data_IF_701491072327
#
_entry.id   IF_701491072327
#
_cell.length_a   1.000
_cell.length_b   1.000
_cell.length_c   1.000
_cell.angle_alpha   90.00
_cell.angle_beta   90.00
_cell.angle_gamma   90.00
#
_symmetry.space_group_name_H-M   'P 1'
#
loop_
_entity.id
_entity.type
_entity.pdbx_description
1 polymer ?
#
# COMPACT_ATOMS: atom_id res chain seq x y z
N UNK A 1 -8.06 -29.78 -11.28
CA UNK A 1 -6.89 -30.24 -9.93
C UNK A 1 -6.47 -31.75 -10.35
N UNK A 2 -7.09 -32.67 -10.43
CA UNK A 2 -6.90 -34.36 -10.37
C UNK A 2 -5.99 -34.36 -11.75
N UNK A 3 -6.26 -33.86 -12.97
CA UNK A 3 -5.74 -33.77 -14.39
C UNK A 3 -3.99 -33.12 -13.73
N UNK A 4 -3.93 -32.50 -13.07
CA UNK A 4 -2.78 -31.77 -12.92
C UNK A 4 -1.55 -32.61 -12.28
N UNK A 5 -2.34 -33.27 -11.03
CA UNK A 5 -1.62 -34.21 -10.35
C UNK A 5 -0.92 -35.55 -11.38
N UNK A 6 -1.76 -35.80 -11.93
CA UNK A 6 -1.41 -36.98 -13.26
C UNK A 6 0.10 -36.44 -14.10
N UNK A 7 0.15 -34.99 -14.32
CA UNK A 7 0.80 -34.95 -14.95
C UNK A 7 2.32 -34.20 -14.42
N UNK A 8 2.25 -34.05 -13.30
CA UNK A 8 3.40 -34.00 -12.31
C UNK A 8 3.19 -34.75 -10.59
N UNK A 9 3.46 -35.79 -10.85
CA UNK A 9 3.67 -36.73 -9.30
C UNK A 9 4.30 -35.84 -8.21
N UNK A 10 3.79 -35.81 -7.38
CA UNK A 10 4.34 -35.42 -5.95
C UNK A 10 5.80 -35.99 -5.65
N UNK A 11 6.83 -34.95 -5.83
CA UNK A 11 8.10 -35.89 -5.21
C UNK A 11 7.97 -36.27 -3.81
N UNK A 12 8.13 -37.54 -3.24
CA UNK A 12 7.99 -38.05 -2.07
C UNK A 12 8.91 -36.86 -0.90
N UNK A 13 8.02 -36.46 0.14
CA UNK A 13 8.77 -35.37 0.99
C UNK A 13 10.06 -36.15 1.64
N UNK A 14 11.12 -36.04 1.21
CA UNK A 14 12.70 -36.22 1.81
C UNK A 14 12.46 -35.77 2.72
N UNK A 15 13.03 -36.55 3.93
CA UNK A 15 13.42 -36.75 5.06
C UNK A 15 14.41 -36.08 5.32
N UNK A 16 14.66 -35.20 5.74
CA UNK A 16 15.85 -34.31 5.87
C UNK A 16 17.61 -34.64 5.65
N UNK A 17 18.03 -34.93 4.47
CA UNK A 17 19.41 -35.94 4.46
C UNK A 17 20.45 -35.02 5.71
N UNK A 18 20.58 -36.40 6.50
CA UNK A 18 21.50 -36.48 7.52
C UNK A 18 22.51 -35.37 7.43
N UNK A 19 23.38 -35.10 6.54
CA UNK A 19 23.97 -33.99 6.73
C UNK A 19 23.23 -32.15 6.29
N UNK A 20 23.84 -31.58 6.79
CA UNK A 20 23.48 -30.11 6.04
C UNK A 20 24.21 -29.67 5.00
N UNK A 21 23.70 -29.49 4.09
CA UNK A 21 24.68 -29.02 2.83
C UNK A 21 25.78 -27.93 3.04
N UNK A 22 27.24 -28.48 2.98
CA UNK A 22 28.28 -27.76 2.95
C UNK A 22 28.33 -26.13 3.63
N UNK A 23 28.11 -25.61 4.37
CA UNK A 23 28.05 -23.99 4.71
C UNK A 23 29.13 -23.64 3.94
N UNK A 24 28.64 -22.80 3.05
CA UNK A 24 28.84 -22.06 2.19
C UNK A 24 30.11 -20.93 2.96
N UNK A 25 31.31 -21.37 2.54
CA UNK A 25 31.99 -20.38 3.70
C UNK A 25 32.13 -18.83 2.72
N UNK A 26 31.78 -18.97 2.02
CA UNK A 26 31.72 -16.99 0.79
C UNK A 26 30.41 -16.66 1.33
N UNK A 27 28.94 -17.20 1.81
CA UNK A 27 27.77 -16.43 2.44
C UNK A 27 27.89 -15.92 2.90
N UNK A 28 28.49 -14.15 2.56
CA UNK A 28 28.52 -13.36 3.87
C UNK A 28 26.89 -12.96 4.12
N UNK A 29 26.10 -12.88 5.37
CA UNK A 29 25.40 -12.29 5.53
C UNK A 29 24.99 -10.65 5.27
N UNK A 30 24.39 -10.06 4.26
CA UNK A 30 24.12 -8.72 3.68
C UNK A 30 24.21 -8.15 5.10
N UNK A 31 24.49 -7.10 5.86
CA UNK A 31 24.82 -5.82 6.89
C UNK A 31 23.86 -5.10 6.68
N UNK A 32 24.22 -4.57 5.18
CA UNK A 32 23.61 -3.31 4.77
C UNK A 32 22.01 -3.61 4.57
N UNK A 33 21.05 -2.42 4.76
CA UNK A 33 19.99 -2.94 4.65
C UNK A 33 19.30 -2.94 2.86
N UNK A 34 19.90 -1.99 2.23
CA UNK A 34 20.17 -1.85 0.57
C UNK A 34 20.54 -3.67 -0.04
N UNK A 35 20.99 -4.17 1.04
CA UNK A 35 21.72 -5.31 0.52
C UNK A 35 21.02 -7.05 0.85
N UNK A 36 19.65 -6.62 1.45
CA UNK A 36 18.58 -7.52 1.90
C UNK A 36 17.67 -7.74 1.21
N UNK A 37 18.16 -8.57 0.08
CA UNK A 37 17.08 -9.17 -0.30
C UNK A 37 15.22 -8.94 0.17
N UNK A 38 14.47 -8.25 0.66
CA UNK A 38 13.36 -8.84 0.78
C UNK A 38 12.29 -9.44 -0.11
N UNK A 39 12.99 -9.62 -0.54
CA UNK A 39 12.08 -10.87 -1.63
C UNK A 39 11.86 -11.83 -1.26
N UNK A 40 10.31 -12.26 -0.81
CA UNK A 40 10.25 -13.31 -0.68
C UNK A 40 10.11 -14.38 -1.58
N UNK A 41 10.62 -15.80 -1.19
CA UNK A 41 10.31 -16.97 -1.59
C UNK A 41 9.27 -17.57 -1.99
N UNK A 42 9.03 -17.75 -3.40
CA UNK A 42 7.55 -18.23 -3.46
C UNK A 42 8.25 -20.35 -3.39
N UNK A 43 7.52 -21.09 -3.23
CA UNK A 43 7.86 -22.06 -3.49
C UNK A 43 6.69 -22.95 -3.31
N UNK A 44 6.85 -24.29 -4.45
CA UNK A 44 6.24 -25.23 -4.24
C UNK A 44 6.56 -26.72 -3.84
N UNK A 45 7.25 -27.26 -2.80
CA UNK A 45 7.51 -28.79 -2.59
C UNK A 45 6.83 -29.83 -3.37
N UNK A 46 5.75 -29.68 -3.52
CA UNK A 46 5.14 -30.83 -4.51
C UNK A 46 5.14 -30.67 -5.93
N UNK A 47 5.53 -29.48 -6.49
CA UNK A 47 6.15 -29.88 -7.99
C UNK A 47 7.40 -29.42 -8.03
N UNK A 48 8.35 -29.06 -7.19
CA UNK A 48 10.00 -28.71 -7.02
C UNK A 48 9.68 -27.35 -7.90
N UNK A 49 9.04 -26.32 -7.94
CA UNK A 49 8.98 -25.09 -8.61
C UNK A 49 9.23 -24.00 -7.70
N UNK A 50 10.03 -22.78 -7.77
CA UNK A 50 10.45 -21.99 -6.67
C UNK A 50 10.66 -20.85 -7.42
N UNK A 51 10.28 -19.35 -6.96
CA UNK A 51 10.40 -18.45 -7.37
C UNK A 51 11.22 -16.89 -6.74
N UNK A 52 11.91 -16.49 -6.76
CA UNK A 52 12.51 -15.68 -6.22
C UNK A 52 11.63 -14.28 -6.42
N UNK A 53 10.56 -13.42 -5.43
CA UNK A 53 10.22 -12.07 -6.12
C UNK A 53 10.97 -11.03 -5.48
N UNK A 54 10.90 -9.88 -6.41
CA UNK A 54 11.96 -8.49 -6.37
C UNK A 54 11.61 -8.51 -5.17
N UNK A 55 12.52 -7.40 -4.70
CA UNK A 55 12.72 -6.58 -3.64
C UNK A 55 11.49 -5.90 -2.99
N UNK A 56 11.26 -6.78 -1.95
CA UNK A 56 10.09 -5.72 -1.84
C UNK A 56 10.52 -4.03 -1.32
N UNK A 57 9.46 -3.08 -0.79
CA UNK A 57 9.74 -2.13 -0.35
C UNK A 57 9.17 -1.55 1.07
N UNK A 58 8.92 -0.41 1.93
CA UNK A 58 8.51 -0.03 3.15
C UNK A 58 7.12 -0.35 2.59
N UNK A 59 6.53 -0.09 1.33
CA UNK A 59 5.10 0.65 0.82
C UNK A 59 5.01 -0.72 0.28
N UNK A 60 5.63 -2.21 0.20
CA UNK A 60 4.74 -2.90 -0.04
C UNK A 60 5.62 -4.16 -0.17
N UNK A 61 4.84 -5.89 -0.38
CA UNK A 61 5.67 -6.87 -0.15
C UNK A 61 4.75 -7.47 -1.33
N UNK A 62 5.68 -8.82 -1.16
CA UNK A 62 5.40 -9.77 -2.41
C UNK A 62 4.27 -10.79 -1.52
N UNK A 63 3.61 -11.31 -2.11
CA UNK A 63 3.13 -12.92 -1.68
C UNK A 63 3.40 -13.59 -2.54
N UNK A 64 2.94 -15.02 -2.23
CA UNK A 64 2.93 -15.92 -3.35
C UNK A 64 1.70 -16.37 -3.73
N UNK A 65 1.06 -16.41 -4.81
CA UNK A 65 -0.16 -16.53 -5.59
C UNK A 65 -0.10 -17.42 -6.37
N UNK A 66 -1.22 -17.29 -7.22
CA UNK A 66 -1.43 -18.72 -8.95
C UNK A 66 -1.76 -20.13 -7.87
N UNK A 67 -2.25 -20.81 -9.00
CA UNK A 67 -2.48 -22.20 -9.19
C UNK A 67 -1.53 -22.95 -8.26
N UNK A 68 -0.41 -22.78 -8.67
CA UNK A 68 0.81 -23.34 -7.65
C UNK A 68 1.15 -23.10 -7.11
N UNK A 69 0.81 -21.32 -6.55
CA UNK A 69 1.59 -20.41 -5.64
C UNK A 69 2.86 -20.77 -5.52
N UNK A 70 3.43 -20.24 -6.66
CA UNK A 70 4.68 -20.59 -7.11
C UNK A 70 5.16 -18.58 -7.88
N UNK A 71 4.09 -17.82 -7.82
CA UNK A 71 3.59 -16.77 -8.24
C UNK A 71 4.17 -15.31 -7.99
N UNK A 72 4.65 -14.52 -7.68
CA UNK A 72 4.54 -13.33 -7.36
C UNK A 72 3.32 -12.23 -7.72
N UNK A 73 2.80 -12.04 -6.26
CA UNK A 73 1.51 -11.06 -6.50
C UNK A 73 2.02 -9.66 -5.27
N UNK A 74 1.75 -8.30 -5.92
CA UNK A 74 1.92 -7.33 -4.38
C UNK A 74 1.11 -7.52 -3.91
N UNK A 75 1.47 -7.54 -2.32
CA UNK A 75 0.72 -6.98 -1.49
C UNK A 75 1.36 -5.57 -1.21
N UNK A 76 -0.05 -4.91 -0.59
CA UNK A 76 0.30 -3.77 0.12
C UNK A 76 0.49 -4.01 2.03
N UNK A 77 1.33 -3.39 2.14
CA UNK A 77 2.28 -2.95 3.37
C UNK A 77 0.11 -2.97 4.32
N UNK A 78 0.39 -3.66 5.57
CA UNK A 78 -0.76 -3.29 6.54
C UNK A 78 -0.82 -1.65 7.44
N UNK A 79 0.11 -1.34 7.46
CA UNK A 79 -0.10 -0.36 7.73
C UNK A 79 0.19 0.90 6.95
N UNK A 80 0.11 0.68 5.69
CA UNK A 80 -0.56 2.13 4.74
C UNK A 80 -2.12 1.49 4.57
N UNK A 81 -2.30 0.86 5.04
CA UNK A 81 -3.79 0.65 4.81
C UNK A 81 -4.27 1.93 6.37
N UNK A 82 -3.76 1.13 7.31
CA UNK A 82 -4.24 2.08 8.52
C UNK A 82 -4.17 3.27 8.36
N UNK A 83 -2.97 3.91 8.03
CA UNK A 83 -2.73 5.28 7.98
C UNK A 83 -3.30 5.82 6.98
N UNK A 84 -3.10 5.42 5.63
CA UNK A 84 -4.68 5.83 4.92
C UNK A 84 -5.97 6.40 5.04
N UNK A 85 -6.28 5.11 5.24
CA UNK A 85 -7.55 5.23 6.61
C UNK A 85 -8.24 6.27 7.68
N UNK A 86 -6.85 6.28 8.47
CA UNK A 86 -6.76 7.09 9.68
C UNK A 86 -6.68 8.76 8.91
N UNK A 87 -5.99 9.07 7.88
CA UNK A 87 -5.83 10.33 7.45
C UNK A 87 -7.16 11.31 6.58
N UNK A 88 -7.62 9.51 5.65
CA UNK A 88 -9.07 10.00 5.17
C UNK A 88 -10.58 9.77 6.15
N UNK A 89 -10.00 9.28 6.90
CA UNK A 89 -11.30 9.73 8.16
C UNK A 89 -10.99 10.87 8.80
N UNK A 90 -10.18 11.86 9.08
CA UNK A 90 -9.65 13.02 9.54
C UNK A 90 -10.48 14.04 8.72
N UNK A 91 -9.30 13.87 7.62
CA UNK A 91 -9.90 14.95 6.44
C UNK A 91 -11.57 14.44 6.03
N UNK A 92 -12.05 13.83 6.12
CA UNK A 92 -13.69 13.61 6.07
C UNK A 92 -14.69 14.29 6.73
N UNK A 93 -14.02 13.92 8.22
CA UNK A 93 -14.50 14.66 9.47
C UNK A 93 -14.81 16.07 9.32
N UNK A 94 -13.31 16.79 8.73
CA UNK A 94 -13.14 18.30 8.60
C UNK A 94 -13.96 19.44 7.22
N UNK A 95 -13.99 18.07 6.35
CA UNK A 95 -15.02 18.70 5.12
C UNK A 95 -16.76 18.28 6.08
N UNK A 96 -16.90 17.59 6.56
CA UNK A 96 -18.24 17.49 6.93
C UNK A 96 -18.63 18.79 7.59
N UNK A 97 -17.55 19.10 8.76
CA UNK A 97 -17.75 19.86 9.92
C UNK A 97 -17.88 21.54 9.03
N UNK A 98 -17.02 21.51 8.03
CA UNK A 98 -16.69 22.34 7.42
C UNK A 98 -17.99 23.19 6.40
N UNK A 99 -18.66 21.85 5.78
CA UNK A 99 -19.59 21.85 5.08
C UNK A 99 -20.98 22.32 6.20
N UNK A 100 -20.88 21.77 6.83
CA UNK A 100 -22.01 22.30 8.08
C UNK A 100 -21.92 23.25 9.05
N UNK A 101 -20.96 24.18 8.96
CA UNK A 101 -20.84 25.08 10.03
C UNK A 101 -19.81 26.08 8.86
N UNK A 102 -19.82 26.04 7.71
CA UNK A 102 -19.58 26.80 6.63
C UNK A 102 -20.71 27.64 6.26
N UNK A 103 -19.71 29.16 6.58
CA UNK A 103 -20.23 30.48 6.50
C UNK A 103 -21.34 30.58 5.08
N UNK A 104 -22.72 30.80 5.89
CA UNK A 104 -23.15 31.20 4.48
C UNK A 104 -22.33 32.18 4.12
N UNK A 105 -22.93 31.72 2.43
CA UNK A 105 -22.16 32.67 1.14
C UNK A 105 -22.18 34.22 1.51
N UNK A 106 -21.04 34.62 1.85
CA UNK A 106 -21.36 36.03 2.13
C UNK A 106 -22.23 37.04 1.61
N UNK A 107 -22.86 37.68 2.28
CA UNK A 107 -24.13 38.66 1.37
C UNK A 107 -23.10 39.00 0.50
N UNK A 108 -23.57 39.04 -1.09
CA UNK A 108 -22.57 39.57 -1.90
C UNK A 108 -22.81 41.06 -1.60
N UNK A 109 -21.77 41.70 -1.69
CA UNK A 109 -21.85 43.26 -1.33
C UNK A 109 -21.77 43.54 -2.95
N UNK A 110 -23.13 44.23 -2.74
CA UNK A 110 -23.26 45.14 -3.47
C UNK A 110 -22.56 46.10 -3.90
N UNK A 111 -21.58 46.54 -4.82
CA UNK A 111 -21.20 47.15 -5.37
C UNK A 111 -22.02 48.35 -5.63
N UNK A 112 -22.36 49.02 -4.96
CA UNK A 112 -23.12 50.53 -5.36
C UNK A 112 -22.46 51.76 -5.16
N UNK A 113 -21.72 51.42 -6.36
CA UNK A 113 -21.20 52.29 -6.93
C UNK A 113 -22.13 53.72 -7.24
N UNK A 114 -21.56 54.61 -6.18
CA UNK A 114 -22.29 56.21 -5.96
C UNK A 114 -22.04 56.63 -7.83
N UNK A 115 -22.94 57.58 -8.48
CA UNK A 115 -22.75 58.07 -9.74
C UNK A 115 -22.03 59.32 -9.31
N UNK A 116 -22.17 59.82 -7.88
CA UNK A 116 -21.78 61.34 -7.96
C UNK A 116 -20.33 61.23 -7.20
N UNK A 117 -19.14 61.42 -7.47
CA UNK A 117 -17.91 61.55 -7.05
C UNK A 117 -17.35 61.52 -5.56
N UNK A 118 -17.81 61.44 -4.86
CA UNK A 118 -17.75 61.52 -3.55
C UNK A 118 -17.44 59.84 -2.64
N UNK A 119 -16.52 60.03 -2.09
CA UNK A 119 -15.55 58.68 -1.53
C UNK A 119 -16.56 57.38 -1.39
N UNK A 120 -16.26 55.96 -1.12
CA UNK A 120 -17.03 55.07 -0.76
C UNK A 120 -17.19 55.03 0.71
N UNK A 121 -18.84 54.95 0.84
CA UNK A 121 -18.66 54.90 2.46
C UNK A 121 -19.72 53.26 2.66
N UNK A 122 -18.41 52.45 3.43
CA UNK A 122 -19.27 50.98 3.83
C UNK A 122 -19.94 51.02 4.85
N UNK A 123 -21.29 51.25 4.06
CA UNK A 123 -22.49 50.81 4.90
C UNK A 123 -22.72 49.27 5.81
N UNK A 124 -22.42 49.16 6.76
CA UNK A 124 -22.46 47.94 7.27
C UNK A 124 -23.81 47.83 8.38
N UNK A 125 -24.46 47.43 7.35
CA UNK A 125 -26.02 47.02 8.23
C UNK A 125 -26.07 45.78 8.95
N UNK A 126 -26.23 45.65 10.60
CA UNK A 126 -25.81 45.03 11.18
C UNK A 126 -27.51 44.49 11.54
N UNK A 127 -27.96 43.38 11.18
CA UNK A 127 -29.37 43.08 11.54
C UNK A 127 -29.58 41.46 11.45
#
# INVERSE_FOLDING_TARGET
MFEFLLQNPPKPVQAWPPEPPPISVNFTRPNAWADKHFGQWCRNLTLDRHTQCPSGSPFHWYICCGETMTDCCFGIQTWLIIMSFSIFTVIFALLIFTFWLGPSPPPLQKLQIPSDGETPIILSTSG
#
